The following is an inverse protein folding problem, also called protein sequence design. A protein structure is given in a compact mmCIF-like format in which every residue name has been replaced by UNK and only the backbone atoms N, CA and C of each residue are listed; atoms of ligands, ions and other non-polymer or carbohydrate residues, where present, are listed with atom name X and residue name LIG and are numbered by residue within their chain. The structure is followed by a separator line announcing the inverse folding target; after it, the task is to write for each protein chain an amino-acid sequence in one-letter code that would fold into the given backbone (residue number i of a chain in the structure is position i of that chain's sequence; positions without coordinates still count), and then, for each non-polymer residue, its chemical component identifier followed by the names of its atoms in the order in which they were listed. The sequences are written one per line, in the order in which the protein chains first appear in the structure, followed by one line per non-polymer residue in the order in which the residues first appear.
data_IF_238685475254
#
_entry.id   IF_238685475254
#
_cell.length_a   1.000
_cell.length_b   1.000
_cell.length_c   1.000
_cell.angle_alpha   90.00
_cell.angle_beta   90.00
_cell.angle_gamma   90.00
#
_symmetry.space_group_name_H-M   'P 1'
#
loop_
_entity.id
_entity.type
_entity.pdbx_description
1 polymer ?
#
# COMPACT_ATOMS: atom_id res chain seq x y z
N UNK A 1 -6.43 -11.18 -3.68
CA UNK A 1 -6.04 -12.26 -2.99
C UNK A 1 -6.34 -12.07 -1.41
N UNK A 2 -7.66 -12.94 -1.65
CA UNK A 2 -8.63 -12.96 -0.02
C UNK A 2 -7.91 -13.89 0.37
N UNK A 3 -7.42 -13.46 1.90
CA UNK A 3 -6.21 -14.27 2.83
C UNK A 3 -8.19 -14.38 3.75
N UNK A 4 -8.58 -15.25 4.07
CA UNK A 4 -9.51 -15.51 4.99
C UNK A 4 -9.58 -15.94 6.08
N UNK A 5 -9.54 -15.80 7.26
CA UNK A 5 -9.66 -16.31 8.70
C UNK A 5 -10.26 -17.59 8.44
N UNK A 6 -9.29 -18.84 8.63
CA UNK A 6 -10.01 -20.27 8.17
C UNK A 6 -11.62 -20.71 9.40
N UNK A 7 -11.24 -20.13 10.55
CA UNK A 7 -12.52 -20.23 11.25
C UNK A 7 -13.32 -18.94 11.43
N UNK A 8 -13.46 -17.75 10.86
CA UNK A 8 -14.51 -16.70 11.00
C UNK A 8 -15.08 -17.04 9.57
N UNK A 9 -14.01 -17.12 8.52
CA UNK A 9 -14.28 -17.00 7.00
C UNK A 9 -13.96 -15.38 6.49
N UNK A 10 -13.52 -14.43 7.43
CA UNK A 10 -13.72 -13.01 6.89
C UNK A 10 -12.11 -12.86 6.31
N UNK A 11 -12.25 -11.66 5.58
CA UNK A 11 -10.57 -11.41 4.62
C UNK A 11 -10.09 -10.61 5.93
N UNK A 12 -8.88 -11.44 6.21
CA UNK A 12 -7.64 -10.47 7.06
C UNK A 12 -7.26 -9.41 5.90
N UNK A 13 -7.25 -9.12 4.95
CA UNK A 13 -6.98 -7.66 4.10
C UNK A 13 -7.96 -7.47 3.20
N UNK A 14 -9.18 -6.98 4.02
CA UNK A 14 -10.53 -6.43 3.09
C UNK A 14 -9.61 -5.24 2.11
N UNK A 15 -9.02 -4.42 2.80
CA UNK A 15 -8.25 -3.34 1.89
C UNK A 15 -6.59 -3.24 1.88
N UNK A 16 -6.81 -3.27 0.83
CA UNK A 16 -4.84 -3.18 -0.22
C UNK A 16 -4.52 -1.95 -0.03
N UNK A 17 -4.77 -0.88 0.07
CA UNK A 17 -4.60 0.09 0.11
C UNK A 17 -4.68 1.26 1.37
N UNK A 18 -3.66 1.65 1.70
CA UNK A 18 -3.53 2.80 3.01
C UNK A 18 -2.74 3.98 2.70
N UNK A 19 -3.43 5.02 3.49
CA UNK A 19 -2.46 6.63 3.63
C UNK A 19 -2.49 7.02 4.83
N UNK A 20 -1.60 6.85 5.30
CA UNK A 20 -1.18 7.27 6.54
C UNK A 20 -0.91 9.26 6.15
N UNK A 21 -1.33 9.75 7.40
CA UNK A 21 -0.90 11.14 7.71
C UNK A 21 -1.09 11.37 8.98
N UNK A 22 -0.37 12.66 9.29
CA UNK A 22 0.00 13.27 10.80
C UNK A 22 1.18 14.02 10.93
N UNK A 23 1.52 14.21 11.83
CA UNK A 23 2.63 15.45 12.17
C UNK A 23 4.20 14.58 11.72
N UNK A 24 5.47 14.88 11.94
CA UNK A 24 6.42 14.47 11.89
C UNK A 24 6.40 14.00 13.29
N UNK A 25 7.18 12.63 13.19
CA UNK A 25 7.71 11.89 14.78
C UNK A 25 6.46 11.25 15.03
N UNK A 26 5.82 11.58 14.84
CA UNK A 26 4.05 10.24 15.19
C UNK A 26 4.09 8.81 14.56
N UNK A 27 5.21 8.79 14.03
CA UNK A 27 5.70 7.38 13.68
C UNK A 27 5.29 6.29 11.99
N UNK A 28 4.63 7.62 11.46
CA UNK A 28 3.88 6.72 10.35
C UNK A 28 5.51 6.13 8.94
N UNK A 29 6.60 6.45 9.33
CA UNK A 29 7.64 5.80 8.58
C UNK A 29 8.29 4.68 9.55
N UNK A 30 8.05 4.90 10.49
CA UNK A 30 8.13 3.71 11.40
C UNK A 30 7.26 2.15 11.32
N UNK A 31 5.91 2.44 11.15
CA UNK A 31 4.95 1.94 10.96
C UNK A 31 5.23 1.24 9.74
N UNK A 32 5.33 1.99 8.32
CA UNK A 32 5.82 1.23 7.14
C UNK A 32 7.19 0.19 7.02
N UNK A 33 8.00 0.63 7.74
CA UNK A 33 8.89 0.19 7.89
C UNK A 33 8.57 -1.21 8.42
N UNK A 34 8.19 -1.75 9.29
CA UNK A 34 7.29 -2.70 10.48
C UNK A 34 6.43 -3.37 9.86
N UNK A 35 5.52 -2.46 8.88
CA UNK A 35 4.75 -3.42 8.21
C UNK A 35 5.28 -4.80 7.19
N UNK A 36 6.20 -5.01 6.79
CA UNK A 36 6.22 -5.87 6.15
C UNK A 36 6.75 -6.71 6.92
N UNK A 37 7.43 -6.74 7.90
CA UNK A 37 8.12 -7.92 9.09
C UNK A 37 6.64 -8.60 9.83
N UNK A 38 5.61 -7.38 10.01
CA UNK A 38 4.29 -7.74 10.39
C UNK A 38 3.60 -8.80 9.26
N UNK A 39 3.62 -8.60 8.80
CA UNK A 39 2.82 -9.31 7.30
C UNK A 39 3.46 -10.78 7.03
N UNK A 40 4.60 -10.41 7.18
CA UNK A 40 5.86 -12.17 7.19
C UNK A 40 5.22 -12.45 7.71
N UNK A 41 5.24 -11.97 9.32
CA UNK A 41 5.25 -12.99 10.87
C UNK A 41 3.42 -13.30 10.79
N UNK A 42 3.14 -12.34 10.64
CA UNK A 42 1.36 -13.40 10.27
C UNK A 42 1.14 -13.97 9.13
N UNK A 43 1.89 -13.94 7.96
CA UNK A 43 1.42 -15.34 7.00
C UNK A 43 2.35 -16.46 7.24
N UNK A 44 3.37 -16.22 7.88
CA UNK A 44 3.97 -17.11 8.45
C UNK A 44 3.93 -18.11 9.75
N UNK A 45 2.77 -17.67 10.40
CA UNK A 45 1.96 -18.02 11.85
C UNK A 45 0.77 -18.45 11.05
N UNK A 46 -0.61 -18.04 10.16
CA UNK A 46 -1.21 -17.97 9.72
C UNK A 46 -1.96 -18.71 8.85
N UNK A 47 -1.22 -18.34 7.58
CA UNK A 47 -1.34 -19.08 5.99
C UNK A 47 -0.19 -19.64 5.11
N UNK A 48 0.60 -20.49 6.29
CA UNK A 48 1.64 -21.40 5.34
C UNK A 48 0.85 -22.70 5.43
N UNK A 49 1.14 -23.22 4.35
CA UNK A 49 0.41 -24.53 3.74
C UNK A 49 -0.96 -24.30 2.80
N UNK A 50 -1.51 -22.84 2.28
CA UNK A 50 -1.98 -22.63 1.07
C UNK A 50 -1.23 -22.97 -0.24
N UNK A 51 -2.00 -23.66 -1.28
CA UNK A 51 -1.47 -23.89 -2.29
C UNK A 51 -0.72 -22.61 -2.80
N UNK A 52 -1.27 -21.17 -2.88
CA UNK A 52 -0.44 -20.06 -3.36
C UNK A 52 0.49 -19.67 -2.28
N UNK A 53 1.15 -20.44 -1.42
CA UNK A 53 1.95 -20.15 -0.27
C UNK A 53 2.90 -21.03 0.41
N UNK A 54 3.48 -21.63 -0.21
CA UNK A 54 4.85 -22.30 0.31
C UNK A 54 5.49 -21.60 1.72
N UNK A 55 6.00 -22.49 1.87
CA UNK A 55 6.72 -22.09 3.27
C UNK A 55 8.07 -21.09 3.08
N UNK A 56 8.72 -21.06 1.85
CA UNK A 56 9.32 -20.28 1.41
C UNK A 56 9.06 -18.94 1.21
N UNK A 57 8.16 -18.75 0.55
CA UNK A 57 7.38 -17.59 0.57
C UNK A 57 7.70 -16.65 1.07
N UNK A 58 7.78 -15.40 0.69
CA UNK A 58 8.10 -13.90 2.02
C UNK A 58 7.82 -12.89 0.95
N UNK A 59 7.08 -12.00 1.36
CA UNK A 59 6.67 -10.84 1.01
C UNK A 59 7.72 -9.93 1.13
N UNK A 60 7.90 -9.28 -0.33
CA UNK A 60 9.26 -8.13 -0.62
C UNK A 60 8.23 -7.45 -0.88
N UNK A 61 9.47 -5.64 -0.21
CA UNK A 61 8.71 -4.30 -0.48
C UNK A 61 9.24 -3.87 -1.27
N UNK A 62 9.03 -3.07 -1.99
CA UNK A 62 9.77 -1.66 -3.07
C UNK A 62 9.04 -0.33 -2.56
N UNK A 63 10.15 0.52 -2.20
CA UNK A 63 10.30 1.89 -2.51
C UNK A 63 10.05 2.52 -3.48
N UNK A 64 9.16 2.80 -3.92
CA UNK A 64 8.15 3.78 -5.11
C UNK A 64 8.64 5.30 -5.12
N UNK A 65 9.69 5.82 -5.95
CA UNK A 65 9.64 7.11 -6.60
C UNK A 65 8.37 8.01 -6.67
N UNK A 66 7.90 9.33 -6.30
CA UNK A 66 7.16 9.68 -6.33
C UNK A 66 7.02 10.36 -7.69
N UNK A 67 6.91 9.45 -9.23
CA UNK A 67 7.33 9.94 -10.34
C UNK A 67 6.51 8.97 -10.99
N UNK A 68 6.59 9.04 -12.63
CA UNK A 68 5.83 7.64 -13.33
C UNK A 68 6.58 6.36 -13.87
N UNK A 69 7.93 6.57 -12.91
CA UNK A 69 9.22 5.55 -13.27
C UNK A 69 9.01 4.01 -12.05
N UNK A 70 9.17 2.84 -12.61
CA UNK A 70 8.70 1.79 -11.85
C UNK A 70 10.12 1.76 -12.07
N UNK A 71 11.28 1.91 -11.96
CA UNK A 71 12.88 1.65 -11.99
C UNK A 71 13.03 1.07 -10.91
N UNK A 72 13.72 -0.44 -11.42
CA UNK A 72 14.14 -1.39 -10.44
C UNK A 72 13.05 -2.65 -9.71
N UNK A 73 11.64 -1.82 -9.80
CA UNK A 73 10.80 -3.21 -9.40
C UNK A 73 10.97 -4.20 -10.09
N UNK A 74 10.51 -5.20 -9.44
CA UNK A 74 10.70 -6.65 -9.66
C UNK A 74 9.92 -7.44 -8.86
N UNK A 75 8.32 -6.81 -9.56
CA UNK A 75 7.36 -7.47 -8.57
C UNK A 75 7.40 -8.06 -7.34
N UNK A 76 7.71 -7.01 -6.46
CA UNK A 76 7.60 -6.85 -5.02
C UNK A 76 5.86 -6.36 -4.87
N UNK A 77 5.70 -7.11 -3.83
CA UNK A 77 4.28 -7.37 -3.47
C UNK A 77 4.22 -5.80 -2.52
N UNK A 78 4.80 -5.63 -1.52
CA UNK A 78 4.37 -4.25 -0.85
C UNK A 78 4.94 -2.97 -1.91
N UNK A 79 4.05 -1.99 -1.91
CA UNK A 79 4.79 -0.54 -2.39
C UNK A 79 4.44 0.15 -1.36
N UNK A 80 5.62 0.87 -1.23
CA UNK A 80 5.92 1.83 -0.02
C UNK A 80 5.98 3.66 -0.92
N UNK A 81 4.74 4.38 -0.42
CA UNK A 81 5.16 5.63 -1.44
C UNK A 81 5.41 6.69 0.24
N UNK A 82 6.63 7.06 0.48
CA UNK A 82 6.50 8.15 1.43
C UNK A 82 6.73 9.38 0.82
N UNK A 83 6.48 10.29 2.02
CA UNK A 83 6.36 12.07 1.97
C UNK A 83 5.80 12.31 0.75
N UNK A 84 4.20 11.68 0.60
CA UNK A 84 3.25 12.05 -0.59
C UNK A 84 2.77 13.41 -0.59
N UNK A 85 2.59 14.47 -1.58
CA UNK A 85 1.88 16.20 -1.31
C UNK A 85 1.62 16.69 -2.55
N UNK A 86 0.94 17.75 -2.43
CA UNK A 86 0.07 18.24 -3.76
C UNK A 86 1.32 17.99 -4.69
N UNK A 87 2.36 18.43 -4.37
CA UNK A 87 3.18 18.97 -5.72
C UNK A 87 3.45 17.91 -6.46
N UNK A 88 3.28 16.69 -5.34
CA UNK A 88 3.72 15.55 -6.16
C UNK A 88 2.74 14.92 -6.63
N UNK A 89 1.43 14.81 -6.59
CA UNK A 89 0.27 14.21 -6.78
C UNK A 89 -0.42 15.10 -7.81
N UNK A 90 -0.12 16.81 -8.46
CA UNK A 90 -0.91 17.11 -8.95
C UNK A 90 -0.79 17.33 -11.08
N UNK A 91 0.28 15.99 -10.89
CA UNK A 91 0.79 15.37 -12.77
C UNK A 91 0.34 14.24 -12.78
N UNK A 92 0.51 13.17 -11.31
CA UNK A 92 0.36 11.76 -11.07
C UNK A 92 -1.00 11.24 -10.46
N UNK A 93 -2.10 12.27 -11.25
CA UNK A 93 -3.52 11.57 -10.29
C UNK A 93 -3.72 10.62 -11.11
N UNK A 94 -4.03 10.76 -12.71
CA UNK A 94 -4.20 9.52 -13.43
C UNK A 94 -3.27 8.31 -12.81
N UNK A 95 -2.26 8.44 -12.87
CA UNK A 95 -1.08 7.12 -12.59
C UNK A 95 -1.60 6.61 -10.99
N UNK A 96 -1.90 7.39 -9.98
CA UNK A 96 -2.32 7.10 -8.68
C UNK A 96 -3.75 6.30 -9.12
N UNK A 97 -4.61 6.57 -9.63
CA UNK A 97 -6.25 6.19 -9.87
C UNK A 97 -5.71 4.45 -10.51
N UNK A 98 -4.59 4.38 -11.43
CA UNK A 98 -3.98 3.48 -12.15
C UNK A 98 -3.74 2.32 -11.18
N UNK A 99 -3.03 2.46 -10.48
CA UNK A 99 -2.00 2.14 -9.49
C UNK A 99 -2.88 1.46 -8.59
N UNK A 100 -3.58 1.92 -7.87
CA UNK A 100 -4.85 1.58 -6.83
C UNK A 100 -6.25 1.23 -7.09
N UNK A 101 -6.12 0.87 -8.59
CA UNK A 101 -6.92 0.06 -8.77
C UNK A 101 -7.08 -1.69 -8.64
N UNK A 102 -8.11 -2.14 -8.69
CA UNK A 102 -8.00 -3.73 -8.63
C UNK A 102 -7.55 -4.61 -9.97
N UNK A 103 -7.12 -3.82 -10.74
CA UNK A 103 -7.01 -4.70 -12.01
C UNK A 103 -5.38 -4.08 -12.06
N UNK A 104 -4.68 -5.34 -12.81
CA UNK A 104 -3.18 -5.16 -13.43
C UNK A 104 -2.87 -4.18 -14.43
N UNK A 105 -2.00 -3.39 -14.76
CA UNK A 105 -1.80 -2.52 -15.21
C UNK A 105 0.07 -2.47 -15.64
N UNK A 106 0.35 -1.36 -16.72
CA UNK A 106 1.07 -1.20 -16.83
C UNK A 106 2.49 -0.26 -16.36
N UNK A 107 3.44 -1.07 -15.83
CA UNK A 107 4.10 -0.09 -15.61
C UNK A 107 5.56 0.59 -16.46
N UNK A 108 5.34 1.44 -16.50
CA UNK A 108 6.64 2.53 -17.28
C UNK A 108 7.91 2.28 -16.48
N UNK A 109 9.07 1.71 -17.13
CA UNK A 109 10.60 2.36 -16.83
C UNK A 109 11.45 2.56 -18.00
N UNK A 110 12.54 3.05 -17.36
CA UNK A 110 13.22 3.96 -18.28
C UNK A 110 13.80 3.42 -19.63
N UNK A 111 13.06 3.04 -21.05
CA UNK A 111 13.49 2.50 -22.30
C UNK A 111 12.49 1.11 -22.10
N UNK A 112 11.96 0.72 -21.33
CA UNK A 112 10.66 -0.55 -21.38
C UNK A 112 9.69 -0.32 -20.25
N UNK A 113 8.78 -1.49 -20.25
CA UNK A 113 8.21 -1.39 -19.77
C UNK A 113 7.32 -2.99 -19.16
N UNK A 114 7.03 -2.61 -17.97
CA UNK A 114 6.49 -4.10 -17.45
C UNK A 114 4.89 -4.38 -17.34
N UNK A 115 4.75 -5.33 -18.05
CA UNK A 115 3.53 -5.91 -18.10
C UNK A 115 2.52 -6.46 -17.10
N UNK A 116 1.12 -6.17 -17.08
CA UNK A 116 0.41 -6.59 -15.21
C UNK A 116 0.79 -7.06 -14.67
N UNK A 117 1.06 -5.72 -13.93
CA UNK A 117 2.32 -5.58 -12.74
C UNK A 117 0.62 -5.31 -11.92
N UNK A 118 0.57 -6.00 -10.58
CA UNK A 118 -0.67 -5.82 -9.40
C UNK A 118 0.21 -6.04 -8.13
N UNK A 119 0.95 -5.03 -7.83
CA UNK A 119 1.14 -5.44 -5.84
C UNK A 119 -0.07 -5.83 -5.22
N UNK A 120 0.06 -6.20 -3.90
CA UNK A 120 -0.57 -6.58 -3.19
C UNK A 120 -0.90 -5.86 -2.28
N UNK A 121 -0.18 -5.21 -1.83
CA UNK A 121 -0.64 -3.80 -1.20
C UNK A 121 0.23 -2.24 -1.69
N UNK A 122 -0.37 -1.46 -1.16
CA UNK A 122 0.08 -0.03 -1.46
C UNK A 122 0.34 0.77 -0.50
N UNK A 123 1.22 1.27 0.42
CA UNK A 123 1.60 2.36 1.25
C UNK A 123 1.86 3.35 1.01
N UNK A 124 0.55 4.14 1.51
CA UNK A 124 1.23 5.53 1.74
C UNK A 124 1.72 6.43 3.20
N UNK A 125 2.53 7.11 2.87
CA UNK A 125 2.76 8.55 4.27
C UNK A 125 2.55 9.56 3.71
N UNK A 126 2.27 10.75 4.25
CA UNK A 126 2.61 12.17 4.28
C UNK A 126 2.39 13.21 5.71
N UNK A 127 2.69 14.58 5.60
CA UNK A 127 2.91 15.04 6.33
C UNK A 127 1.32 15.91 6.69
N UNK A 128 0.57 15.75 4.94
CA UNK A 128 -0.40 16.75 4.63
C UNK A 128 -1.64 15.49 4.26
N UNK A 129 -2.82 16.24 4.90
CA UNK A 129 -4.46 15.71 4.85
C UNK A 129 -4.12 14.77 3.39
N UNK A 130 -5.22 13.63 3.43
CA UNK A 130 -5.93 13.02 2.12
C UNK A 130 -6.11 14.33 0.84
N UNK A 131 -6.95 15.29 1.38
CA UNK A 131 -7.44 16.40 0.58
C UNK A 131 -6.67 17.27 0.28
N UNK A 132 -5.33 17.43 1.33
CA UNK A 132 -4.60 18.58 1.06
C UNK A 132 -3.52 17.74 -0.46
N UNK A 133 -3.46 16.75 -0.05
CA UNK A 133 -2.59 15.43 -0.99
C UNK A 133 -3.17 15.59 -2.47
N UNK A 134 -4.47 15.53 -2.42
CA UNK A 134 -5.14 15.26 -3.66
C UNK A 134 -6.27 16.62 -3.77
N UNK A 135 -5.79 17.55 -4.18
CA UNK A 135 -7.48 18.86 -4.12
C UNK A 135 -7.82 19.08 -5.37
N UNK A 136 -7.81 17.64 -6.04
CA UNK A 136 -8.86 17.71 -7.50
C UNK A 136 -9.62 16.89 -7.24
N UNK A 137 -10.74 16.89 -7.27
CA UNK A 137 -11.83 15.96 -7.10
C UNK A 137 -12.26 15.03 -8.05
N UNK A 138 -11.71 15.16 -9.10
CA UNK A 138 -11.85 14.36 -10.16
C UNK A 138 -10.53 13.09 -10.24
N UNK A 139 -9.30 13.31 -8.68
CA UNK A 139 -8.33 12.67 -8.11
C UNK A 139 -8.75 12.02 -6.83
N UNK A 140 -8.99 12.71 -6.50
CA UNK A 140 -9.61 12.69 -5.03
C UNK A 140 -10.64 11.65 -4.73
N UNK A 141 -12.01 11.59 -5.16
CA UNK A 141 -13.15 11.37 -5.22
C UNK A 141 -13.23 9.77 -5.58
N UNK A 142 -12.53 9.56 -6.85
CA UNK A 142 -12.06 7.80 -6.73
C UNK A 142 -11.00 7.26 -6.04
N UNK A 143 -10.38 7.99 -5.90
CA UNK A 143 -9.16 7.01 -5.08
C UNK A 143 -9.39 6.85 -3.36
N UNK A 144 -10.80 8.21 -2.88
CA UNK A 144 -10.98 7.70 -1.50
C UNK A 144 -11.73 6.62 -1.05
N UNK A 145 -12.51 6.09 -2.45
CA UNK A 145 -13.29 5.09 -2.37
C UNK A 145 -11.93 3.76 -2.38
N UNK A 146 -10.97 3.78 -2.92
CA UNK A 146 -10.38 2.70 -2.88
C UNK A 146 -8.91 2.62 -1.74
N UNK A 147 -9.08 3.72 -0.95
CA UNK A 147 -7.90 3.88 -0.02
C UNK A 147 -8.16 3.97 1.51
N UNK A 148 -8.07 3.23 2.37
CA UNK A 148 -7.97 3.47 3.44
C UNK A 148 -7.28 4.61 3.88
N UNK A 149 -7.82 5.78 4.59
CA UNK A 149 -7.59 6.91 5.39
C UNK A 149 -6.96 6.70 6.99
N UNK A 150 -6.21 7.26 7.01
CA UNK A 150 -5.63 7.10 8.85
C UNK A 150 -4.84 8.10 9.37
N UNK A 151 -5.21 8.82 10.22
CA UNK A 151 -4.43 10.09 10.83
C UNK A 151 -3.63 9.42 11.97
N UNK A 152 -2.36 9.23 11.26
CA UNK A 152 -1.31 8.58 12.64
C UNK A 152 -1.09 9.97 13.51
N UNK A 153 -1.74 9.97 14.92
CA UNK A 153 -1.11 10.52 16.32
C UNK A 153 -0.03 10.24 17.29
N UNK A 154 0.70 11.05 18.14
CA UNK A 154 1.56 10.27 18.73
C UNK A 154 0.96 9.52 19.54
N UNK A 155 1.81 8.51 20.08
CA UNK A 155 1.08 7.29 21.04
C UNK A 155 -0.16 6.16 20.29
N UNK A 156 -0.31 6.41 19.05
CA UNK A 156 -1.41 6.04 18.30
C UNK A 156 -0.94 4.21 18.18
N UNK A 157 -1.63 3.30 18.37
CA UNK A 157 -1.81 1.90 18.47
C UNK A 157 -2.24 1.38 17.39
N UNK A 158 -2.06 2.12 15.90
CA UNK A 158 -2.60 1.83 14.96
C UNK A 158 -2.29 0.07 14.20
N UNK A 159 -3.15 -0.83 13.51
CA UNK A 159 -2.98 -1.77 13.66
C UNK A 159 -3.46 -1.89 11.95
N UNK A 160 -3.15 -2.41 11.08
CA UNK A 160 -2.98 -2.86 9.52
C UNK A 160 -2.65 -3.36 8.87
N UNK A 161 -3.81 -4.68 8.57
CA UNK A 161 -4.85 -4.77 8.83
C UNK A 161 -5.42 -5.23 10.16
N UNK A 162 -6.60 -4.83 10.69
CA UNK A 162 -6.36 -5.05 12.17
C UNK A 162 -6.72 -6.63 12.46
N UNK A 163 -5.63 -7.41 13.08
CA UNK A 163 -5.58 -8.69 13.00
C UNK A 163 -6.41 -9.26 14.03
N UNK A 164 -6.79 -8.48 15.03
CA UNK A 164 -8.14 -8.87 16.30
C UNK A 164 -9.34 -9.13 15.86
N UNK A 165 -9.67 -9.52 13.97
CA UNK A 165 -10.73 -9.98 13.83
C UNK A 165 -11.09 -11.79 14.12
#
# INVERSE_FOLDING_TARGET
MYLQNPETGEDYHHNHFLFLYGATGVGKSKFLNEFLDNLNYFYKKFCVGRPQFDSKYEFKQYFKSKDKWWDHYNYEDVIIIDEVNASKTEFLGDHFKEWFDQTPFKANVKGSMLNQIRPKFILMASNFTFDQCFPKTEDNIPLRRKIQVHEMKEGDNFRWPNWNM
#
